data_IF_639533094788
#
_entry.id   IF_639533094788
#
_cell.length_a   1.000
_cell.length_b   1.000
_cell.length_c   1.000
_cell.angle_alpha   90.00
_cell.angle_beta   90.00
_cell.angle_gamma   90.00
#
_symmetry.space_group_name_H-M   'P 1'
#
loop_
_entity.id
_entity.type
_entity.pdbx_description
1 polymer ?
#
# COMPACT_ATOMS: atom_id res chain seq x y z
N UNK A 1 -54.46 -18.50 -6.76
CA UNK A 1 -53.24 -18.66 -6.92
C UNK A 1 -53.03 -18.04 -7.89
N UNK A 2 -53.61 -18.35 -9.14
CA UNK A 2 -53.39 -17.61 -10.44
C UNK A 2 -52.65 -16.03 -9.98
N UNK A 3 -53.10 -15.35 -9.53
CA UNK A 3 -52.46 -13.94 -9.23
C UNK A 3 -51.15 -13.85 -8.79
N UNK A 4 -51.21 -14.74 -7.66
CA UNK A 4 -49.79 -14.88 -6.57
C UNK A 4 -49.07 -15.01 -7.59
N UNK A 5 -49.10 -16.37 -8.36
CA UNK A 5 -48.31 -16.92 -9.54
C UNK A 5 -47.64 -15.48 -10.88
N UNK A 6 -48.80 -14.92 -11.12
CA UNK A 6 -48.46 -13.51 -11.81
C UNK A 6 -47.60 -12.60 -11.25
N UNK A 7 -47.98 -12.09 -10.12
CA UNK A 7 -47.04 -11.12 -9.11
C UNK A 7 -45.71 -11.80 -8.91
N UNK A 8 -45.19 -13.01 -8.47
CA UNK A 8 -44.03 -13.75 -8.45
C UNK A 8 -43.32 -13.83 -9.66
N UNK A 9 -43.93 -14.06 -11.09
CA UNK A 9 -43.32 -13.88 -11.97
C UNK A 9 -42.90 -12.71 -12.62
N UNK A 10 -44.14 -11.42 -12.28
CA UNK A 10 -43.32 -10.50 -12.46
C UNK A 10 -42.30 -9.41 -11.70
N UNK A 11 -42.09 -9.77 -10.17
CA UNK A 11 -41.38 -9.90 -9.58
C UNK A 11 -40.16 -10.48 -9.98
N UNK A 12 -39.74 -11.41 -10.51
CA UNK A 12 -38.89 -12.34 -11.20
C UNK A 12 -38.42 -11.86 -12.67
N UNK A 13 -39.16 -10.96 -13.24
CA UNK A 13 -38.79 -10.57 -14.49
C UNK A 13 -38.01 -9.02 -14.18
N UNK A 14 -38.83 -7.93 -13.34
CA UNK A 14 -38.18 -6.87 -13.02
C UNK A 14 -37.01 -7.27 -12.43
N UNK A 15 -36.61 -8.09 -11.34
CA UNK A 15 -35.17 -8.68 -11.04
C UNK A 15 -34.03 -8.99 -11.91
N UNK A 16 -34.77 -9.72 -12.59
CA UNK A 16 -33.98 -10.46 -13.95
C UNK A 16 -33.04 -8.87 -14.72
N UNK A 17 -34.63 -7.84 -15.23
CA UNK A 17 -34.27 -6.75 -15.92
C UNK A 17 -32.82 -5.94 -15.51
N UNK A 18 -33.13 -5.50 -13.99
CA UNK A 18 -32.01 -4.75 -13.66
C UNK A 18 -31.07 -5.47 -12.85
N UNK A 19 -30.97 -6.96 -12.51
CA UNK A 19 -29.44 -7.62 -13.12
C UNK A 19 -29.06 -7.60 -14.26
N UNK A 20 -29.80 -7.71 -15.61
CA UNK A 20 -29.32 -7.32 -16.87
C UNK A 20 -28.81 -5.97 -16.93
N UNK A 21 -29.44 -5.08 -16.73
CA UNK A 21 -28.89 -3.74 -16.81
C UNK A 21 -27.79 -3.59 -15.76
N UNK A 22 -27.54 -3.73 -14.52
CA UNK A 22 -26.47 -3.42 -13.87
C UNK A 22 -25.68 -4.23 -14.36
N UNK A 23 -25.21 -5.44 -15.09
CA UNK A 23 -24.53 -6.14 -15.73
C UNK A 23 -24.29 -5.24 -16.57
N UNK A 24 -24.71 -5.08 -17.61
CA UNK A 24 -24.55 -4.45 -18.53
C UNK A 24 -23.77 -2.97 -18.58
N UNK A 25 -24.41 -2.35 -17.60
CA UNK A 25 -23.86 -0.92 -17.02
C UNK A 25 -22.46 -1.22 -16.97
N UNK A 26 -22.37 -2.13 -15.50
CA UNK A 26 -20.79 -2.20 -14.86
C UNK A 26 -20.03 -3.04 -16.20
N UNK A 27 -20.22 -3.72 -17.35
CA UNK A 27 -19.53 -4.19 -18.41
C UNK A 27 -19.34 -2.80 -18.97
N UNK A 28 -20.04 -1.76 -19.29
CA UNK A 28 -19.90 -0.73 -20.00
C UNK A 28 -18.76 0.42 -19.29
N UNK A 29 -18.76 0.11 -18.16
CA UNK A 29 -17.69 0.86 -17.26
C UNK A 29 -16.24 0.56 -17.27
N UNK A 30 -16.27 -0.65 -18.04
CA UNK A 30 -14.46 -1.18 -18.31
C UNK A 30 -14.78 -1.20 -19.33
N UNK A 31 -14.40 0.27 -19.46
CA UNK A 31 -13.76 0.64 -20.62
C UNK A 31 -11.90 -0.21 -21.01
N UNK A 32 -11.85 -1.19 -21.96
CA UNK A 32 -10.36 -1.88 -22.33
C UNK A 32 -9.66 -0.55 -22.38
N UNK A 33 -8.69 0.13 -21.57
CA UNK A 33 -7.91 0.87 -21.32
C UNK A 33 -7.25 0.70 -22.77
N UNK A 34 -6.76 1.86 -23.49
CA UNK A 34 -6.07 1.35 -24.27
C UNK A 34 -4.16 1.94 -23.81
N UNK A 35 -3.70 0.50 -23.71
CA UNK A 35 -2.08 1.38 -23.23
C UNK A 35 -1.35 2.38 -24.23
N UNK A 36 -1.37 3.04 -23.43
CA UNK A 36 -0.57 4.63 -24.47
C UNK A 36 1.12 3.90 -24.83
N UNK A 37 1.68 2.80 -24.06
CA UNK A 37 3.28 2.33 -24.12
C UNK A 37 3.15 1.22 -23.45
N UNK A 38 4.52 1.04 -23.56
CA UNK A 38 5.21 -0.31 -22.80
C UNK A 38 5.50 0.49 -21.14
N UNK A 39 5.08 0.15 -20.21
CA UNK A 39 5.20 0.52 -18.38
C UNK A 39 6.34 -0.95 -18.79
N UNK A 40 7.27 -0.24 -17.85
CA UNK A 40 8.84 -0.79 -17.61
C UNK A 40 8.96 -0.47 -15.72
N UNK A 41 8.91 -1.50 -15.23
CA UNK A 41 9.68 -1.39 -13.69
C UNK A 41 11.31 -1.66 -13.70
N UNK A 42 12.38 -1.25 -14.75
CA UNK A 42 13.26 -1.83 -14.86
C UNK A 42 13.64 -0.40 -14.25
N UNK A 43 14.46 -0.40 -13.20
CA UNK A 43 15.20 0.91 -12.84
C UNK A 43 15.76 1.99 -13.92
N UNK A 44 15.60 3.30 -13.63
CA UNK A 44 15.20 4.31 -14.22
C UNK A 44 14.38 5.90 -13.72
N UNK A 45 15.19 6.80 -14.38
CA UNK A 45 14.48 7.93 -13.90
C UNK A 45 12.54 8.40 -14.45
N UNK A 46 11.91 7.48 -13.38
CA UNK A 46 11.03 7.18 -13.41
C UNK A 46 10.14 7.28 -12.04
N UNK A 47 8.65 7.93 -12.04
CA UNK A 47 7.94 7.57 -10.95
C UNK A 47 6.46 6.52 -11.80
N UNK A 48 6.62 5.00 -10.58
CA UNK A 48 5.53 4.31 -10.99
C UNK A 48 4.44 4.89 -9.93
N UNK A 49 3.26 4.64 -10.35
CA UNK A 49 1.70 5.32 -9.89
C UNK A 49 0.42 4.08 -10.14
N UNK A 50 -0.23 4.54 -9.56
CA UNK A 50 -1.69 3.38 -9.73
C UNK A 50 -2.19 4.89 -10.46
N UNK A 51 -2.87 5.05 -11.32
CA UNK A 51 -4.28 5.99 -12.02
C UNK A 51 -5.65 5.79 -10.98
N UNK A 52 -5.97 6.84 -10.96
CA UNK A 52 -7.13 7.31 -9.89
C UNK A 52 -8.13 8.60 -11.11
N UNK A 53 -7.79 8.50 -12.35
CA UNK A 53 -8.38 9.36 -13.62
C UNK A 53 -9.33 8.49 -13.53
N UNK A 54 -10.63 8.57 -14.25
CA UNK A 54 -11.77 8.33 -14.88
C UNK A 54 -11.56 7.13 -16.08
N UNK A 55 -10.81 7.64 -17.09
CA UNK A 55 -10.08 7.45 -18.43
C UNK A 55 -9.35 6.09 -17.86
N UNK A 56 -8.42 5.69 -16.68
CA UNK A 56 -7.49 4.83 -16.59
C UNK A 56 -7.60 4.29 -14.89
N UNK A 57 -8.71 4.67 -14.73
CA UNK A 57 -9.11 4.28 -13.12
C UNK A 57 -8.48 2.76 -12.72
N UNK A 58 -7.53 2.32 -11.51
CA UNK A 58 -6.43 1.58 -11.22
C UNK A 58 -5.28 0.98 -12.50
N UNK A 59 -5.48 1.39 -12.99
CA UNK A 59 -4.09 1.02 -14.12
C UNK A 59 -2.81 1.32 -13.22
N UNK A 60 -1.31 0.55 -14.13
CA UNK A 60 -0.63 0.97 -13.38
C UNK A 60 0.22 1.82 -14.55
N UNK A 61 0.80 3.02 -14.36
CA UNK A 61 1.66 4.00 -15.00
C UNK A 61 2.39 4.53 -14.50
N UNK A 62 3.29 5.17 -15.36
CA UNK A 62 4.39 5.99 -14.92
C UNK A 62 4.65 7.44 -15.66
N UNK A 63 5.30 8.28 -15.03
CA UNK A 63 5.68 9.27 -15.45
C UNK A 63 7.66 9.68 -15.75
N UNK A 64 7.89 10.55 -16.26
CA UNK A 64 9.41 10.52 -16.13
C UNK A 64 9.20 11.62 -14.63
N UNK A 65 10.80 11.13 -13.77
CA UNK A 65 10.88 11.75 -12.94
C UNK A 65 11.01 13.18 -12.78
N UNK A 66 11.66 14.00 -13.91
CA UNK A 66 11.74 15.00 -14.43
C UNK A 66 10.74 16.35 -14.62
N UNK A 67 9.68 15.21 -14.98
CA UNK A 67 8.37 15.93 -15.27
C UNK A 67 7.10 14.90 -15.01
N UNK A 68 6.90 15.40 -13.43
CA UNK A 68 5.76 14.28 -12.83
C UNK A 68 4.58 14.64 -13.22
N UNK A 69 4.15 15.82 -13.68
CA UNK A 69 3.08 16.10 -14.45
C UNK A 69 2.83 16.21 -15.61
N UNK A 70 3.95 15.61 -16.75
CA UNK A 70 3.69 15.40 -18.02
C UNK A 70 3.33 14.81 -18.29
N UNK A 71 3.25 13.82 -19.61
CA UNK A 71 2.67 12.65 -20.28
C UNK A 71 2.84 11.18 -19.56
N UNK A 72 1.84 10.93 -19.29
CA UNK A 72 1.77 9.39 -18.96
C UNK A 72 1.88 8.34 -19.82
N UNK A 73 2.86 7.06 -19.78
CA UNK A 73 2.78 5.94 -19.79
C UNK A 73 1.61 5.03 -19.55
N UNK A 74 0.69 4.45 -19.63
CA UNK A 74 -0.48 3.60 -19.02
C UNK A 74 -0.41 2.24 -19.79
N UNK A 75 -0.15 1.42 -18.79
CA UNK A 75 -0.09 -0.15 -19.07
C UNK A 75 -1.69 -0.51 -18.67
N UNK A 76 -1.93 -1.86 -19.46
CA UNK A 76 -3.44 -2.60 -19.64
C UNK A 76 -3.62 -3.04 -18.48
N UNK A 77 -2.50 -3.50 -16.87
CA UNK A 77 -2.29 -4.04 -15.76
C UNK A 77 -2.95 -2.77 -14.67
N UNK A 78 -3.88 -3.21 -14.40
CA UNK A 78 -5.09 -3.15 -13.10
C UNK A 78 -4.67 -3.58 -12.04
N UNK A 79 -3.75 -2.41 -10.97
CA UNK A 79 -3.97 -3.08 -9.46
C UNK A 79 -4.84 -2.41 -8.51
N UNK A 80 -5.08 -2.64 -6.90
CA UNK A 80 -5.92 -2.09 -5.92
C UNK A 80 -4.90 -1.03 -5.09
N UNK A 81 -3.58 -2.19 -5.06
CA UNK A 81 -2.44 -1.63 -5.08
C UNK A 81 -1.40 -1.98 -5.31
N UNK A 82 -0.21 -1.33 -5.66
CA UNK A 82 0.86 -1.55 -6.65
C UNK A 82 2.58 -0.59 -6.00
N UNK A 83 3.38 -1.51 -6.07
CA UNK A 83 4.53 -0.79 -5.25
C UNK A 83 6.22 -1.90 -6.48
N UNK A 84 7.32 -0.78 -6.67
CA UNK A 84 7.81 -1.60 -7.31
C UNK A 84 9.57 -0.90 -7.06
N UNK A 85 10.50 -1.45 -7.27
CA UNK A 85 12.02 -1.76 -6.94
C UNK A 85 12.68 -2.51 -7.32
N UNK A 86 13.95 -2.19 -7.83
CA UNK A 86 15.02 -2.92 -8.41
C UNK A 86 14.55 -3.95 -9.70
N UNK A 87 13.49 -3.98 -10.30
CA UNK A 87 13.11 -4.06 -11.87
C UNK A 87 11.74 -5.05 -10.79
N UNK A 88 11.40 -5.18 -9.94
CA UNK A 88 10.36 -6.20 -9.40
C UNK A 88 9.19 -5.66 -9.00
N UNK A 89 8.14 -5.86 -9.14
CA UNK A 89 6.79 -5.26 -8.81
C UNK A 89 5.54 -6.59 -7.95
N UNK A 90 5.53 -5.25 -7.42
CA UNK A 90 4.41 -6.16 -6.15
C UNK A 90 2.91 -5.75 -6.46
N UNK A 91 2.07 -6.38 -7.05
CA UNK A 91 0.70 -5.61 -8.03
C UNK A 91 -0.57 -6.65 -6.74
N UNK A 92 -1.41 -5.87 -6.24
CA UNK A 92 -2.81 -6.68 -5.43
C UNK A 92 -3.54 -6.05 -5.85
N UNK A 93 -4.83 -6.99 -6.66
CA UNK A 93 -5.58 -7.09 -7.24
C UNK A 93 -6.40 -7.63 -6.98
N UNK A 94 -7.89 -7.78 -7.56
CA UNK A 94 -8.62 -8.49 -7.59
C UNK A 94 -8.96 -9.89 -8.46
N UNK A 95 -9.13 -11.15 -7.82
CA UNK A 95 -9.00 -12.29 -8.64
C UNK A 95 -10.57 -12.39 -8.82
N UNK A 96 -10.85 -12.32 -10.13
CA UNK A 96 -11.70 -12.66 -10.48
C UNK A 96 -13.29 -12.05 -10.59
N UNK A 97 -13.18 -12.22 -9.18
CA UNK A 97 -14.71 -11.53 -8.15
C UNK A 97 -14.50 -10.69 -7.84
N UNK A 98 -15.34 -10.48 -6.85
CA UNK A 98 -15.54 -8.93 -6.26
C UNK A 98 -15.16 -9.11 -4.80
N UNK A 99 -15.07 -10.16 -4.66
CA UNK A 99 -14.69 -10.96 -3.00
C UNK A 99 -13.14 -11.06 -2.49
N UNK A 100 -12.56 -11.86 -3.63
CA UNK A 100 -11.13 -12.50 -3.64
C UNK A 100 -10.07 -11.18 -4.23
N UNK A 101 -8.98 -11.44 -3.58
CA UNK A 101 -7.73 -10.59 -4.05
C UNK A 101 -6.72 -11.56 -4.10
N UNK A 102 -5.79 -11.44 -4.86
CA UNK A 102 -4.68 -11.81 -5.39
C UNK A 102 -3.20 -10.80 -4.97
N UNK A 103 -2.65 -11.48 -4.72
CA UNK A 103 -1.14 -10.64 -4.73
C UNK A 103 -0.19 -11.32 -5.83
N UNK A 104 0.33 -10.70 -7.06
CA UNK A 104 1.09 -10.75 -8.04
C UNK A 104 2.52 -9.92 -8.25
N UNK A 105 3.60 -11.14 -8.00
CA UNK A 105 4.90 -10.90 -8.10
C UNK A 105 4.56 -10.80 -9.24
N UNK A 106 5.50 -9.06 -10.01
CA UNK A 106 5.79 -8.99 -11.52
C UNK A 106 6.95 -8.90 -11.82
N UNK A 107 7.20 -8.86 -13.06
CA UNK A 107 8.78 -9.15 -13.51
C UNK A 107 8.74 -7.48 -13.96
N UNK A 108 10.29 -7.53 -14.63
CA UNK A 108 10.30 -5.79 -15.20
C UNK A 108 9.35 -5.40 -16.40
N UNK A 109 9.03 -6.23 -17.12
CA UNK A 109 8.26 -6.36 -18.22
C UNK A 109 6.53 -6.07 -17.93
N UNK A 110 6.02 -5.91 -16.17
CA UNK A 110 4.60 -6.12 -15.89
C UNK A 110 4.14 -7.97 -15.89
N UNK A 111 5.09 -8.65 -16.39
CA UNK A 111 4.50 -10.50 -16.46
C UNK A 111 4.50 -10.67 -15.10
N UNK A 112 3.41 -11.60 -15.38
CA UNK A 112 3.39 -12.13 -14.21
C UNK A 112 4.37 -13.64 -13.41
N UNK A 113 4.89 -13.68 -12.58
CA UNK A 113 5.81 -14.38 -12.24
C UNK A 113 5.41 -15.49 -10.87
N UNK A 114 4.83 -15.03 -10.25
CA UNK A 114 4.06 -15.58 -9.07
C UNK A 114 2.49 -15.19 -8.22
N UNK A 115 1.38 -15.97 -8.31
CA UNK A 115 0.57 -15.24 -7.74
C UNK A 115 -0.15 -16.06 -6.31
N UNK A 116 -0.53 -15.26 -5.71
CA UNK A 116 -0.58 -15.63 -4.27
C UNK A 116 -2.28 -15.12 -3.47
N UNK A 117 -2.67 -16.03 -3.54
CA UNK A 117 -4.32 -15.96 -2.77
C UNK A 117 -4.72 -14.91 -1.59
N UNK A 118 -5.04 -13.86 -1.60
CA UNK A 118 -5.02 -13.00 -0.04
C UNK A 118 -6.73 -13.19 0.56
N UNK A 119 -6.54 -13.20 1.62
CA UNK A 119 -7.53 -13.03 2.52
C UNK A 119 -7.92 -11.39 2.93
N UNK A 120 -8.45 -10.97 2.34
CA UNK A 120 -8.98 -9.21 2.84
C UNK A 120 -8.73 -8.25 1.70
N UNK A 121 -8.79 -6.73 2.15
CA UNK A 121 -8.97 -6.16 1.36
C UNK A 121 -7.40 -5.35 1.24
N UNK A 122 -6.85 -5.11 0.18
CA UNK A 122 -5.70 -4.70 -0.23
C UNK A 122 -5.36 -3.13 0.22
N UNK A 123 -4.12 -3.38 1.45
CA UNK A 123 -3.69 -1.80 1.68
C UNK A 123 -2.96 -0.97 1.74
N UNK A 124 -1.77 -2.14 1.90
CA UNK A 124 -0.16 -1.54 1.56
C UNK A 124 0.57 -2.78 0.57
N UNK A 125 1.41 -1.97 -0.28
CA UNK A 125 2.64 -3.02 -1.00
C UNK A 125 3.94 -2.20 -0.77
N UNK A 126 4.88 -3.24 -0.96
CA UNK A 126 6.27 -2.83 -0.77
C UNK A 126 7.41 -3.72 -1.58
N UNK A 127 8.41 -3.64 -2.02
CA UNK A 127 9.62 -4.28 -2.47
C UNK A 127 10.61 -3.70 -2.03
N UNK A 128 11.47 -4.37 -1.57
CA UNK A 128 13.17 -4.23 -0.69
C UNK A 128 13.93 -3.44 -2.28
N UNK A 129 14.38 -2.91 -2.33
CA UNK A 129 15.06 -1.60 -2.98
C UNK A 129 15.76 -2.67 -4.21
N UNK A 130 16.74 -3.90 -3.61
CA UNK A 130 17.05 -5.48 -4.68
C UNK A 130 16.18 -5.98 -5.33
N UNK A 131 14.68 -5.45 -5.26
CA UNK A 131 13.45 -6.39 -5.80
C UNK A 131 13.17 -7.87 -5.42
N UNK A 132 14.00 -8.51 -4.04
CA UNK A 132 13.88 -9.29 -3.35
C UNK A 132 12.76 -9.62 -3.02
N UNK A 133 12.94 -8.58 -1.64
CA UNK A 133 11.86 -9.14 -0.59
C UNK A 133 10.42 -8.28 -0.73
N UNK A 134 9.47 -8.97 -0.88
CA UNK A 134 8.20 -8.20 -1.11
C UNK A 134 7.05 -8.29 0.09
N UNK A 135 6.12 -7.12 0.47
CA UNK A 135 5.68 -7.02 1.88
C UNK A 135 4.49 -6.88 1.66
N UNK A 136 3.11 -7.08 2.00
CA UNK A 136 1.90 -6.94 2.16
C UNK A 136 1.16 -6.58 3.33
N UNK A 137 -0.04 -5.82 3.41
CA UNK A 137 -1.02 -5.30 4.26
C UNK A 137 -1.94 -5.66 3.73
N UNK A 138 -3.50 -6.14 3.98
CA UNK A 138 -4.61 -6.12 4.04
C UNK A 138 -5.23 -6.15 5.14
N UNK A 139 -6.69 -5.72 5.26
CA UNK A 139 -7.61 -5.71 6.27
C UNK A 139 -8.36 -6.48 5.89
N UNK A 140 -8.66 -7.17 7.06
CA UNK A 140 -9.40 -8.49 7.65
C UNK A 140 -10.74 -7.82 8.46
N UNK A 141 -12.05 -8.59 7.66
CA UNK A 141 -12.91 -8.45 8.92
C UNK A 141 -13.24 -10.20 9.66
N UNK A 142 -13.35 -9.46 10.87
CA UNK A 142 -14.10 -10.63 11.48
C UNK A 142 -13.50 -11.23 12.57
N UNK A 143 -12.31 -10.74 12.48
CA UNK A 143 -11.46 -11.15 13.81
C UNK A 143 -12.10 -10.48 15.10
N UNK A 144 -12.67 -10.86 16.08
CA UNK A 144 -13.79 -10.15 17.18
C UNK A 144 -12.93 -9.61 18.04
N UNK A 145 -11.49 -9.84 18.15
CA UNK A 145 -10.95 -9.23 19.40
C UNK A 145 -10.76 -7.96 19.77
N UNK A 146 -10.90 -7.20 18.71
CA UNK A 146 -10.65 -5.19 18.27
C UNK A 146 -12.39 -4.45 18.73
N UNK A 147 -13.00 -5.15 18.81
CA UNK A 147 -14.49 -4.48 19.29
C UNK A 147 -14.99 -3.76 18.44
N UNK A 148 -15.33 -4.29 17.04
CA UNK A 148 -15.44 -3.72 15.99
C UNK A 148 -14.71 -3.00 14.85
N UNK A 149 -13.14 -2.86 15.43
CA UNK A 149 -12.18 -2.20 14.55
C UNK A 149 -11.78 -2.96 13.42
N UNK A 150 -11.05 -2.82 12.89
CA UNK A 150 -10.69 -3.47 11.51
C UNK A 150 -8.91 -4.27 12.07
N UNK A 151 -9.08 -5.20 11.75
CA UNK A 151 -7.74 -5.74 11.66
C UNK A 151 -7.08 -6.10 10.75
N UNK A 152 -5.28 -6.08 10.58
CA UNK A 152 -4.72 -6.31 9.18
C UNK A 152 -4.23 -7.71 9.44
N UNK A 153 -3.50 -8.07 8.29
CA UNK A 153 -2.69 -9.05 8.16
C UNK A 153 -1.10 -8.67 7.34
N UNK A 154 0.12 -8.64 7.73
CA UNK A 154 0.91 -8.05 6.98
C UNK A 154 2.15 -9.34 6.68
N UNK A 155 2.36 -9.39 5.42
CA UNK A 155 3.06 -10.49 4.91
C UNK A 155 4.49 -10.35 4.29
N UNK A 156 5.23 -11.24 4.55
CA UNK A 156 6.99 -11.25 3.64
C UNK A 156 6.94 -12.75 2.94
N UNK A 157 7.58 -11.52 1.62
CA UNK A 157 7.58 -13.18 0.77
C UNK A 157 9.20 -12.47 -0.02
N UNK A 158 10.50 -13.92 0.36
CA UNK A 158 11.37 -13.79 -0.29
C UNK A 158 11.31 -14.50 -1.72
N UNK A 159 11.63 -13.71 -2.63
CA UNK A 159 11.21 -14.11 -3.82
C UNK A 159 12.83 -15.13 -4.20
N UNK A 160 13.63 -14.81 -3.71
CA UNK A 160 14.68 -15.45 -4.36
C UNK A 160 14.48 -17.44 -3.57
N UNK A 161 14.13 -16.98 -2.23
CA UNK A 161 14.34 -18.50 -1.83
C UNK A 161 12.61 -19.18 -1.55
N UNK A 162 11.74 -18.32 -2.28
CA UNK A 162 10.31 -18.57 -1.83
C UNK A 162 9.83 -18.54 -0.44
N UNK A 163 10.78 -18.07 0.08
CA UNK A 163 10.38 -18.49 1.94
C UNK A 163 8.97 -17.43 2.29
N UNK A 164 7.82 -17.97 2.64
CA UNK A 164 6.98 -16.75 2.60
C UNK A 164 6.24 -16.80 4.28
N UNK A 165 6.27 -15.80 4.84
CA UNK A 165 5.66 -15.41 6.29
C UNK A 165 4.24 -14.91 5.79
N UNK A 166 3.47 -15.63 6.11
CA UNK A 166 2.01 -14.91 5.48
C UNK A 166 1.01 -14.10 6.69
N UNK A 167 1.65 -14.44 7.96
CA UNK A 167 1.52 -12.92 9.08
C UNK A 167 2.65 -13.18 9.66
N UNK A 168 2.57 -11.29 10.37
CA UNK A 168 3.91 -10.79 11.27
C UNK A 168 3.23 -10.90 12.50
N UNK A 169 2.31 -11.54 13.20
CA UNK A 169 1.81 -11.94 13.89
C UNK A 169 2.20 -13.41 14.38
N UNK A 170 2.75 -14.07 14.15
CA UNK A 170 3.54 -15.22 14.14
C UNK A 170 4.86 -15.24 14.56
N UNK A 171 5.28 -13.91 14.57
CA UNK A 171 6.79 -13.78 15.13
C UNK A 171 6.69 -13.81 16.75
N UNK A 172 7.69 -14.13 17.10
CA UNK A 172 8.20 -13.49 18.33
C UNK A 172 8.29 -12.21 18.31
N UNK A 173 7.40 -11.63 19.47
CA UNK A 173 7.68 -10.19 19.90
C UNK A 173 8.44 -9.61 21.13
N UNK A 174 8.88 -8.94 21.01
CA UNK A 174 9.98 -7.97 21.96
C UNK A 174 8.92 -6.60 22.30
N UNK A 175 8.57 -6.42 23.71
CA UNK A 175 7.82 -4.96 24.14
C UNK A 175 8.63 -4.26 24.73
N UNK A 176 9.31 -3.58 24.77
CA UNK A 176 10.35 -2.45 25.76
C UNK A 176 11.51 -3.95 26.44
N UNK A 177 11.91 -4.21 25.48
CA UNK A 177 13.03 -5.67 26.25
C UNK A 177 12.21 -7.03 26.75
N UNK A 178 11.15 -7.32 26.57
CA UNK A 178 10.52 -8.36 27.57
C UNK A 178 9.94 -9.24 26.25
N UNK A 179 9.70 -10.28 26.30
CA UNK A 179 9.12 -11.08 25.43
C UNK A 179 7.27 -10.65 25.51
N UNK A 180 6.69 -10.54 24.49
CA UNK A 180 5.65 -9.95 24.60
C UNK A 180 4.39 -10.87 24.03
N UNK A 181 2.91 -11.18 23.88
CA UNK A 181 2.07 -11.65 23.18
C UNK A 181 0.84 -11.56 23.84
N UNK A 182 0.26 -10.85 23.00
CA UNK A 182 -1.25 -10.58 22.84
C UNK A 182 -2.47 -11.05 21.47
N UNK A 183 -3.31 -11.18 21.95
CA UNK A 183 -4.37 -11.47 20.93
C UNK A 183 -5.25 -10.17 19.75
N UNK A 184 -4.60 -8.73 20.22
CA UNK A 184 -4.72 -7.79 19.42
C UNK A 184 -3.47 -7.02 18.85
N UNK A 185 -2.89 -8.16 18.60
CA UNK A 185 -1.61 -7.91 17.97
C UNK A 185 -1.67 -8.11 16.52
N UNK A 186 -1.24 -6.49 15.72
CA UNK A 186 -1.33 -6.37 14.73
C UNK A 186 -0.41 -5.88 13.94
N UNK A 187 -0.32 -6.06 12.25
CA UNK A 187 0.88 -5.44 11.44
C UNK A 187 1.17 -4.92 10.70
N UNK A 188 1.55 -3.44 9.80
CA UNK A 188 1.13 -2.97 8.74
C UNK A 188 2.07 -2.28 8.16
N UNK A 189 2.03 -1.81 6.73
CA UNK A 189 3.19 -0.43 6.59
C UNK A 189 4.69 -1.44 6.57
N UNK A 190 5.28 -2.79 6.41
CA UNK A 190 6.61 -3.03 5.98
C UNK A 190 7.23 -2.17 5.19
N UNK A 191 8.66 -2.04 5.42
CA UNK A 191 9.74 -1.31 4.30
C UNK A 191 10.82 -2.52 4.41
N UNK A 192 11.78 -2.49 3.96
CA UNK A 192 13.00 -3.22 3.98
C UNK A 192 14.45 -2.73 4.65
N UNK A 193 15.42 -3.26 5.12
CA UNK A 193 16.61 -2.72 5.19
C UNK A 193 17.71 -3.13 3.72
N UNK A 194 18.46 -2.68 3.56
CA UNK A 194 19.37 -3.41 2.36
C UNK A 194 20.25 -4.51 2.40
N UNK A 195 19.54 -5.07 3.43
CA UNK A 195 20.61 -6.44 3.39
C UNK A 195 19.53 -7.49 3.08
N UNK A 196 18.14 -7.20 2.76
CA UNK A 196 16.89 -8.18 2.43
C UNK A 196 16.64 -9.28 3.51
N UNK A 197 17.36 -9.00 4.88
CA UNK A 197 16.91 -9.82 6.16
C UNK A 197 16.09 -9.21 7.17
N UNK A 198 16.48 -7.85 7.68
CA UNK A 198 15.71 -6.79 8.80
C UNK A 198 14.59 -5.85 7.57
N UNK A 199 13.59 -5.33 8.69
CA UNK A 199 12.69 -4.80 8.12
C UNK A 199 12.06 -3.70 9.50
N UNK A 200 11.60 -2.70 9.03
CA UNK A 200 10.26 -2.16 10.00
C UNK A 200 9.33 -2.15 9.37
N UNK A 201 8.29 -2.18 10.43
CA UNK A 201 6.85 -1.95 10.47
C UNK A 201 6.26 -1.16 11.48
N UNK A 202 5.04 -1.22 11.44
CA UNK A 202 3.86 -1.07 12.12
C UNK A 202 3.29 -2.05 13.20
N UNK A 203 3.63 -2.06 14.28
CA UNK A 203 2.68 -2.67 15.46
C UNK A 203 1.67 -1.80 16.48
N UNK A 204 0.55 -2.65 16.37
CA UNK A 204 -0.04 -2.29 17.17
C UNK A 204 -1.02 -3.28 18.41
N UNK A 205 -0.79 -2.65 19.30
CA UNK A 205 -1.32 -3.40 20.61
C UNK A 205 -1.85 -2.76 21.69
N UNK A 206 -2.76 -3.00 22.46
CA UNK A 206 -3.58 -2.37 23.95
C UNK A 206 -3.57 -0.57 23.47
N UNK A 207 -4.23 -0.51 21.81
CA UNK A 207 -4.18 0.88 21.93
C UNK A 207 -3.43 1.52 21.42
N UNK A 208 -2.00 1.47 21.39
CA UNK A 208 -0.93 1.84 20.98
C UNK A 208 -0.22 1.47 19.35
N UNK A 209 0.64 2.33 19.23
CA UNK A 209 1.19 1.62 17.37
C UNK A 209 2.54 2.33 18.24
N UNK A 210 3.63 1.09 17.14
CA UNK A 210 5.03 1.48 17.64
C UNK A 210 5.75 0.87 16.35
N UNK A 211 6.84 1.99 16.04
CA UNK A 211 7.47 1.05 15.07
C UNK A 211 8.17 0.02 15.80
N UNK A 212 8.77 -1.07 14.88
CA UNK A 212 9.23 -2.25 15.48
C UNK A 212 10.25 -2.51 14.03
N UNK A 213 11.64 -2.98 14.88
CA UNK A 213 12.14 -3.66 13.61
C UNK A 213 12.22 -5.14 13.81
N UNK A 214 12.11 -5.62 12.19
CA UNK A 214 11.92 -7.57 12.40
C UNK A 214 13.24 -8.04 11.89
N UNK A 215 13.14 -9.52 12.22
CA UNK A 215 14.38 -10.29 11.45
C UNK A 215 13.72 -11.38 10.68
N UNK A 216 13.82 -11.23 9.27
CA UNK A 216 12.70 -12.29 8.58
C UNK A 216 13.02 -13.95 8.58
N UNK A 217 14.58 -13.92 8.95
CA UNK A 217 15.06 -15.60 8.70
C UNK A 217 14.96 -15.67 10.53
N UNK A 218 14.78 -15.12 11.45
CA UNK A 218 14.91 -15.56 12.94
C UNK A 218 13.57 -15.07 13.10
N UNK A 219 12.46 -14.80 12.60
CA UNK A 219 11.08 -15.06 12.80
C UNK A 219 10.55 -13.82 14.24
N UNK A 220 11.61 -12.92 14.34
CA UNK A 220 11.57 -11.74 15.76
C UNK A 220 11.32 -10.42 15.58
N UNK A 221 10.88 -9.68 16.05
CA UNK A 221 9.96 -8.67 16.33
C UNK A 221 10.39 -7.96 17.47
N UNK A 222 11.07 -6.70 17.27
CA UNK A 222 11.23 -6.14 18.73
C UNK A 222 10.79 -4.44 18.74
N UNK A 223 9.91 -3.52 19.94
CA UNK A 223 9.62 -2.05 19.57
C UNK A 223 10.87 -1.10 19.40
N UNK A 224 10.92 -0.52 19.08
CA UNK A 224 11.40 0.90 18.90
C UNK A 224 11.22 2.09 19.41
N UNK A 225 9.82 2.64 18.75
CA UNK A 225 9.80 4.07 19.46
C UNK A 225 7.74 3.90 19.16
N UNK A 226 7.15 4.72 20.20
CA UNK A 226 5.81 4.91 20.06
C UNK A 226 5.61 5.90 18.94
N UNK A 227 3.73 5.63 18.69
CA UNK A 227 3.75 6.62 17.54
C UNK A 227 3.91 6.67 16.20
N UNK A 228 4.59 5.81 15.75
CA UNK A 228 4.83 5.75 14.35
C UNK A 228 4.47 4.77 13.73
N UNK A 229 3.57 4.79 12.93
CA UNK A 229 3.15 4.26 12.06
C UNK A 229 2.96 4.38 9.99
N UNK A 230 3.25 3.32 9.35
CA UNK A 230 3.30 2.88 7.95
C UNK A 230 5.04 3.74 7.29
N UNK A 231 5.73 2.94 8.51
CA UNK A 231 7.27 3.65 7.93
C UNK A 231 7.64 3.30 6.37
N UNK A 232 8.61 4.27 5.81
CA UNK A 232 9.14 3.96 4.87
C UNK A 232 10.73 4.38 5.15
N UNK A 233 11.66 3.33 4.48
CA UNK A 233 13.25 3.44 5.16
C UNK A 233 13.75 4.11 3.95
N UNK A 234 14.16 5.04 3.84
CA UNK A 234 15.33 6.23 3.05
C UNK A 234 15.82 5.43 2.36
N UNK A 235 16.70 5.92 1.07
CA UNK A 235 17.47 4.95 0.36
C UNK A 235 18.78 4.39 0.94
N UNK A 236 19.57 5.53 2.00
CA UNK A 236 20.54 5.32 2.65
C UNK A 236 20.43 4.68 3.82
N UNK A 237 19.15 3.97 4.16
CA UNK A 237 18.98 3.67 5.40
C UNK A 237 19.26 4.26 6.70
N UNK A 238 19.30 5.57 7.08
CA UNK A 238 19.90 6.18 8.22
C UNK A 238 18.42 6.81 8.73
N UNK A 239 17.34 7.23 7.75
CA UNK A 239 16.14 8.00 8.20
C UNK A 239 14.77 6.36 7.86
N UNK A 240 13.59 7.11 8.66
CA UNK A 240 12.12 6.72 8.52
C UNK A 240 11.49 7.75 7.84
N UNK A 241 11.00 8.13 7.12
CA UNK A 241 9.62 8.89 7.10
C UNK A 241 8.50 8.01 7.34
N UNK A 242 7.52 8.51 8.21
CA UNK A 242 6.77 7.99 8.73
C UNK A 242 4.91 8.41 8.94
N UNK A 243 3.70 7.86 9.37
CA UNK A 243 2.98 9.10 9.80
C UNK A 243 2.72 8.85 11.35
N UNK A 244 2.56 9.97 12.22
CA UNK A 244 2.32 9.52 13.78
C UNK A 244 0.58 10.66 13.95
N UNK A 245 0.03 10.08 14.46
CA UNK A 245 -1.11 10.28 15.24
C UNK A 245 -1.02 11.57 16.01
N UNK A 246 -1.44 12.92 15.57
CA UNK A 246 -1.58 14.31 16.27
C UNK A 246 -2.14 13.69 17.68
N UNK A 247 -1.22 14.30 18.68
CA UNK A 247 -1.44 13.86 20.27
C UNK A 247 -1.59 12.89 20.66
N UNK A 248 -0.92 11.69 19.61
CA UNK A 248 -0.91 10.07 20.06
C UNK A 248 -2.78 9.70 19.76
N UNK A 249 -3.57 10.80 19.16
CA UNK A 249 -5.08 9.98 18.80
C UNK A 249 -5.32 10.33 17.37
N UNK A 250 -5.76 9.08 17.04
CA UNK A 250 -6.02 9.13 15.49
C UNK A 250 -6.90 9.76 15.21
N UNK A 251 -8.06 10.23 16.16
CA UNK A 251 -9.07 10.53 15.79
C UNK A 251 -9.25 12.01 15.14
N UNK A 252 -7.93 12.69 15.83
CA UNK A 252 -7.74 13.98 15.27
C UNK A 252 -6.31 13.89 13.84
N UNK A 253 -6.41 13.02 13.28
CA UNK A 253 -5.59 12.83 12.13
C UNK A 253 -4.26 12.46 12.80
N UNK A 254 -3.43 12.94 10.91
CA UNK A 254 -2.50 12.06 10.91
C UNK A 254 -1.07 13.08 10.82
N UNK A 255 -0.31 13.54 10.93
CA UNK A 255 1.18 13.78 10.59
C UNK A 255 2.42 12.96 10.18
N UNK A 256 2.85 13.36 9.07
CA UNK A 256 4.05 13.21 8.09
C UNK A 256 5.69 14.02 8.72
N UNK A 257 6.15 13.01 9.38
CA UNK A 257 7.73 13.45 10.31
C UNK A 257 8.62 12.45 9.34
N UNK A 258 10.30 12.50 9.25
CA UNK A 258 11.12 11.78 9.63
C UNK A 258 11.87 11.64 10.45
N UNK A 259 12.17 10.47 10.96
CA UNK A 259 12.84 9.97 12.19
C UNK A 259 14.06 9.34 11.71
N UNK A 260 15.15 10.41 12.65
CA UNK A 260 16.88 10.23 12.38
C UNK A 260 17.00 8.87 13.41
N UNK A 261 17.24 7.58 12.18
CA UNK A 261 17.37 6.40 13.50
C UNK A 261 18.69 6.40 14.16
N UNK A 262 20.02 6.92 13.76
CA UNK A 262 21.29 7.33 14.33
C UNK A 262 20.71 8.33 15.69
N UNK A 263 20.20 9.86 15.76
CA UNK A 263 20.02 10.63 16.76
C UNK A 263 18.68 10.19 17.44
N UNK A 264 17.84 9.60 17.20
CA UNK A 264 16.24 9.01 17.77
C UNK A 264 15.47 10.66 17.39
N UNK A 265 16.00 11.35 16.53
CA UNK A 265 15.30 12.99 16.75
C UNK A 265 14.44 12.36 15.74
N UNK A 266 12.98 13.62 15.61
CA UNK A 266 11.98 13.20 15.11
C UNK A 266 11.98 15.10 14.09
N UNK A 267 11.80 14.91 12.74
CA UNK A 267 11.62 16.50 12.08
C UNK A 267 9.99 15.93 11.77
N UNK A 268 9.12 17.09 11.79
CA UNK A 268 7.96 16.87 11.47
C UNK A 268 8.03 17.35 9.36
N UNK A 269 7.32 16.91 9.03
CA UNK A 269 7.26 17.66 7.50
C UNK A 269 6.40 18.77 7.18
N UNK A 270 6.88 19.60 6.69
CA UNK A 270 6.09 20.79 5.78
C UNK A 270 4.73 20.66 5.55
N UNK A 271 4.40 19.27 5.34
CA UNK A 271 2.81 18.70 4.84
C UNK A 271 1.97 19.22 6.06
N UNK A 272 0.83 20.30 6.30
CA UNK A 272 0.08 20.21 7.27
C UNK A 272 -1.08 19.82 7.28
N UNK A 273 -1.73 19.18 6.54
CA UNK A 273 -3.15 18.25 6.36
C UNK A 273 -2.84 16.80 6.54
N UNK A 274 -3.92 16.07 7.06
CA UNK A 274 -4.08 14.95 7.81
C UNK A 274 -3.60 13.82 6.33
N UNK A 275 -2.59 13.00 6.59
CA UNK A 275 -2.33 11.95 5.41
C UNK A 275 -2.24 10.83 6.32
N UNK A 276 -2.81 10.12 6.22
CA UNK A 276 -3.20 8.67 5.94
C UNK A 276 -2.74 7.36 4.91
N UNK A 277 -1.26 7.80 4.35
CA UNK A 277 -1.03 7.03 3.79
C UNK A 277 0.33 6.43 3.84
N UNK A 278 1.21 5.74 3.49
CA UNK A 278 2.37 4.91 3.59
C UNK A 278 3.37 5.92 3.08
N UNK A 279 3.61 6.89 3.50
CA UNK A 279 5.04 7.60 2.53
C UNK A 279 5.86 6.60 1.60
N UNK A 280 6.38 7.36 0.52
CA UNK A 280 7.57 7.14 -0.14
C UNK A 280 8.72 8.03 -0.68
N UNK A 281 9.52 7.27 -0.27
CA UNK A 281 11.01 8.03 -0.82
C UNK A 281 11.04 8.11 -2.34
N UNK A 282 11.20 9.49 -3.11
CA UNK A 282 11.72 9.16 -3.96
C UNK A 282 12.80 9.43 -4.49
N UNK A 283 13.39 9.67 -3.57
CA UNK A 283 14.87 10.10 -3.93
C UNK A 283 15.52 10.49 -2.25
N UNK A 284 17.03 10.68 -1.93
CA UNK A 284 17.51 10.74 -0.29
C UNK A 284 16.42 12.02 0.00
N UNK A 285 15.58 13.08 -0.35
CA UNK A 285 15.60 14.15 0.02
C UNK A 285 14.08 14.92 -0.34
N UNK A 286 12.96 13.72 -1.19
CA UNK A 286 12.21 14.44 -1.17
C UNK A 286 11.20 12.88 -1.28
N UNK A 287 9.90 13.34 -0.02
CA UNK A 287 9.05 12.12 0.46
C UNK A 287 7.60 12.23 -0.72
N UNK A 288 7.32 11.70 -1.55
CA UNK A 288 6.35 11.56 -2.20
C UNK A 288 4.90 10.67 -0.82
N UNK A 289 3.46 11.19 -1.45
CA UNK A 289 2.14 10.25 -0.33
C UNK A 289 0.86 10.82 -1.42
N UNK A 290 0.03 9.92 -0.94
CA UNK A 290 -1.27 9.89 -1.79
C UNK A 290 -2.04 10.11 -0.88
N UNK A 291 -2.84 12.17 -1.08
CA UNK A 291 -4.06 12.17 -0.63
C UNK A 291 -5.26 12.31 -1.43
N UNK A 292 -6.39 11.81 -0.49
CA UNK A 292 -7.80 12.01 -1.41
C UNK A 292 -8.17 13.04 -1.77
N UNK A 293 -8.80 13.16 -2.93
CA UNK A 293 -9.25 14.12 -3.58
C UNK A 293 -11.18 14.34 -3.23
N UNK A 294 -11.41 13.19 -2.98
CA UNK A 294 -12.92 12.63 -3.36
C UNK A 294 -12.82 11.06 -3.81
N UNK A 295 -14.52 10.57 -3.58
CA UNK A 295 -14.80 9.64 -3.96
C UNK A 295 -13.68 8.86 -4.78
N UNK A 296 -13.06 7.72 -4.45
CA UNK A 296 -12.14 7.15 -5.78
C UNK A 296 -11.08 7.89 -6.53
N UNK A 297 -10.49 9.08 -5.79
CA UNK A 297 -9.62 10.16 -6.50
C UNK A 297 -8.66 10.01 -5.40
N UNK A 298 -7.58 10.36 -5.75
CA UNK A 298 -6.63 10.82 -5.09
C UNK A 298 -5.48 11.19 -5.69
N UNK A 299 -4.25 12.34 -5.31
CA UNK A 299 -3.45 12.78 -5.64
C UNK A 299 -1.49 12.56 -5.20
N UNK A 300 -1.24 12.15 -5.90
CA UNK A 300 0.33 12.52 -5.34
C UNK A 300 0.88 13.79 -4.86
N UNK A 301 1.36 14.11 -4.14
CA UNK A 301 1.99 14.92 -3.03
C UNK A 301 3.72 14.77 -2.79
N UNK A 302 4.14 15.78 -2.98
CA UNK A 302 5.69 15.61 -2.55
C UNK A 302 6.25 16.78 -1.26
N UNK A 303 7.08 16.43 -0.45
CA UNK A 303 7.68 17.58 0.15
C UNK A 303 9.12 17.12 0.86
N UNK A 304 10.11 18.52 0.94
CA UNK A 304 11.15 17.75 1.20
C UNK A 304 11.12 17.16 2.56
N UNK A 305 12.11 16.55 2.79
CA UNK A 305 12.18 15.39 3.96
C UNK A 305 13.03 15.92 4.92
N UNK A 306 13.73 17.30 4.69
CA UNK A 306 13.71 17.97 6.10
C UNK A 306 13.26 18.83 6.54
N UNK A 307 11.89 19.10 6.39
CA UNK A 307 10.86 19.80 7.23
C UNK A 307 11.03 21.13 6.43
N UNK A 308 11.53 21.38 5.43
CA UNK A 308 12.08 23.07 5.27
C UNK A 308 10.68 22.74 3.76
N UNK A 309 10.46 24.32 3.44
CA UNK A 309 9.98 24.36 2.11
C UNK A 309 8.67 23.98 1.98
N UNK A 310 7.35 23.54 1.17
CA UNK A 310 6.01 23.41 1.12
C UNK A 310 5.29 22.48 0.51
N UNK A 311 4.72 21.43 0.74
CA UNK A 311 4.19 20.44 -0.08
C UNK A 311 3.64 20.75 -1.17
N UNK A 312 3.75 19.92 -2.61
CA UNK A 312 3.71 20.68 -3.84
C UNK A 312 2.78 19.53 -4.76
N UNK A 313 1.89 19.81 -5.56
CA UNK A 313 1.00 18.74 -5.88
C UNK A 313 2.19 18.19 -7.29
N UNK A 314 2.57 16.56 -7.24
CA UNK A 314 3.40 16.33 -7.94
C UNK A 314 2.64 15.20 -9.18
N UNK A 315 1.69 14.50 -8.75
CA UNK A 315 1.31 13.77 -9.94
C UNK A 315 -0.38 13.67 -9.55
N UNK A 316 -1.12 14.63 -10.31
CA UNK A 316 -2.57 14.75 -10.61
C UNK A 316 -3.06 13.52 -10.58
N UNK A 317 -4.12 12.63 -9.82
CA UNK A 317 -5.37 12.09 -10.26
C UNK A 317 -4.02 10.17 -10.55
N UNK A 318 -3.76 10.29 -9.30
CA UNK A 318 -2.85 9.46 -8.81
C UNK A 318 -2.36 8.77 -7.43
N UNK A 319 -1.73 7.61 -7.21
CA UNK A 319 -1.58 6.91 -5.73
C UNK A 319 -0.90 5.52 -5.90
N UNK A 320 -0.32 5.84 -4.63
CA UNK A 320 0.89 4.77 -4.67
C UNK A 320 1.85 4.98 -5.63
N UNK A 321 2.69 5.95 -4.51
CA UNK A 321 3.84 6.29 -5.56
C UNK A 321 5.12 5.51 -5.49
N UNK A 322 5.91 5.20 -6.61
CA UNK A 322 7.34 4.37 -6.15
C UNK A 322 8.14 4.98 -7.40
N UNK A 323 9.11 5.69 -6.57
CA UNK A 323 10.62 5.66 -7.48
C UNK A 323 10.66 4.39 -7.76
N UNK A 324 11.54 4.04 -9.46
CA UNK A 324 11.80 3.33 -10.00
C UNK A 324 13.46 3.13 -10.17
N UNK A 325 14.05 4.46 -9.51
CA UNK A 325 15.72 4.31 -9.26
C UNK A 325 16.22 5.31 -9.96
N UNK A 326 17.23 5.29 -9.77
CA UNK A 326 18.12 6.12 -11.15
C UNK A 326 18.40 5.31 -12.89
#
# INVERSE_FOLDING_TARGET
VKARILIALAGVLVLAGVAVAYVGFASARNHEVTATGSVSLAPGPRLLFRSTADADRGHVATVAAADPGGARTVSALSCARVYAAGGTGLCLRPDGDLTTYQLVVLDARLASQREIPLVGLPNRARVSASGRMLAWTVFVTGDSYNGGMFSTRAGILDTATGDLAGTLEDYAVTLDGRPYQAADLNFWGVTFTRDDRHFYATMSTAGHRYLVTGDFAAHTIRTLRENVECPSLSPDGTRVAFKSAIDADPAQGWRLSVLDLTRSAVTPLAETRSVDDQPAWLDDHTIGYGVPRGPGHSDVWSVPADGTGTARLLIPDAESPAALGP
#
